data_IF_619201825258
#
_entry.id   IF_619201825258
#
_cell.length_a   1.000
_cell.length_b   1.000
_cell.length_c   1.000
_cell.angle_alpha   90.00
_cell.angle_beta   90.00
_cell.angle_gamma   90.00
#
_symmetry.space_group_name_H-M   'P 1'
#
loop_
_entity.id
_entity.type
_entity.pdbx_description
1 polymer ?
#
# COMPACT_ATOMS: atom_id res chain seq x y z
N UNK A 1 15.32 9.65 8.15
CA UNK A 1 14.17 9.18 6.72
C UNK A 1 15.62 9.87 5.40
N UNK A 2 16.53 9.45 4.46
CA UNK A 2 17.09 9.70 3.69
C UNK A 2 15.81 9.51 2.84
N UNK A 3 15.24 10.84 2.33
CA UNK A 3 14.63 10.83 0.66
C UNK A 3 14.80 10.81 -0.38
N UNK A 4 15.59 9.81 -1.58
CA UNK A 4 16.38 10.14 -2.32
C UNK A 4 15.50 10.84 -3.79
N UNK A 5 15.85 11.99 -4.41
CA UNK A 5 15.57 12.36 -5.87
C UNK A 5 16.43 11.84 -6.72
N UNK A 6 17.17 10.79 -6.10
CA UNK A 6 18.05 10.27 -7.34
C UNK A 6 17.75 8.77 -8.07
N UNK A 7 17.68 8.27 -8.68
CA UNK A 7 18.19 6.66 -8.78
C UNK A 7 19.13 5.77 -7.70
N UNK A 8 18.43 4.96 -7.20
CA UNK A 8 19.11 4.24 -5.84
C UNK A 8 20.68 3.48 -6.05
N UNK A 9 20.96 3.64 -7.25
CA UNK A 9 21.98 3.11 -7.83
C UNK A 9 23.32 4.43 -7.77
N UNK A 10 22.81 5.44 -8.00
CA UNK A 10 23.47 6.86 -7.10
C UNK A 10 23.47 6.82 -5.82
N UNK A 11 22.94 6.73 -4.99
CA UNK A 11 22.65 7.19 -3.90
C UNK A 11 24.05 6.15 -3.16
N UNK A 12 25.04 6.85 -2.19
CA UNK A 12 25.77 6.39 -1.15
C UNK A 12 25.07 6.12 0.13
N UNK A 13 24.84 4.81 0.10
CA UNK A 13 23.65 4.63 1.73
C UNK A 13 24.92 4.70 2.64
N UNK A 14 24.64 5.40 3.49
CA UNK A 14 25.48 5.52 4.70
C UNK A 14 24.86 4.34 6.14
N UNK A 15 24.94 3.08 5.92
CA UNK A 15 24.20 2.28 6.44
C UNK A 15 25.52 1.84 7.82
N UNK A 16 25.21 2.15 8.86
CA UNK A 16 25.95 1.94 10.35
C UNK A 16 26.15 0.09 10.45
N UNK A 17 27.44 -0.17 10.54
CA UNK A 17 27.35 -2.03 11.06
C UNK A 17 26.30 -2.04 12.10
N UNK A 18 25.53 -1.29 13.14
CA UNK A 18 24.63 -1.26 13.96
C UNK A 18 23.54 -1.24 13.60
N UNK A 19 23.28 -0.86 12.19
CA UNK A 19 21.90 -1.21 11.97
C UNK A 19 21.18 -2.21 11.56
N UNK A 20 20.06 -2.37 12.74
CA UNK A 20 19.38 -3.09 12.89
C UNK A 20 18.33 -3.59 11.91
N UNK A 21 17.64 -2.20 11.56
CA UNK A 21 16.28 -2.10 10.44
C UNK A 21 16.28 -1.18 9.78
N UNK A 22 16.04 -1.49 8.32
CA UNK A 22 15.98 -0.96 7.26
C UNK A 22 14.85 -0.88 6.41
N UNK A 23 14.02 0.46 6.48
CA UNK A 23 12.17 0.59 5.57
C UNK A 23 12.71 1.12 4.24
N UNK A 24 12.85 0.48 2.85
CA UNK A 24 12.54 1.25 1.95
C UNK A 24 11.19 1.56 1.18
N UNK A 25 11.17 2.90 -0.04
CA UNK A 25 9.61 2.59 -0.29
C UNK A 25 9.85 3.25 -1.70
N UNK A 26 9.34 2.75 -2.99
CA UNK A 26 9.52 3.24 -4.09
C UNK A 26 8.03 3.83 -4.21
N UNK A 27 7.82 4.73 -4.62
CA UNK A 27 6.56 5.48 -5.40
C UNK A 27 6.48 5.23 -6.03
N UNK A 28 5.18 5.09 -6.55
CA UNK A 28 4.23 5.23 -7.93
C UNK A 28 3.47 6.42 -7.33
N UNK A 29 3.06 7.53 -8.55
CA UNK A 29 2.99 8.83 -8.04
C UNK A 29 1.41 8.76 -8.15
N UNK A 30 0.16 8.31 -7.24
CA UNK A 30 -1.27 8.44 -7.50
C UNK A 30 -1.34 9.98 -6.93
N UNK A 31 -1.12 10.34 -6.33
CA UNK A 31 -1.51 11.57 -5.14
C UNK A 31 -0.30 12.48 -5.44
N UNK A 32 -0.49 13.88 -5.26
CA UNK A 32 0.59 14.59 -4.68
C UNK A 32 1.86 14.42 -5.65
N UNK A 33 2.26 16.15 -5.82
CA UNK A 33 3.50 15.93 -6.52
C UNK A 33 4.45 15.54 -6.49
N UNK A 34 5.21 14.46 -6.89
CA UNK A 34 6.61 13.47 -6.27
C UNK A 34 8.01 14.36 -6.34
N UNK A 35 7.80 15.50 -7.04
CA UNK A 35 9.11 16.22 -6.66
C UNK A 35 8.75 17.00 -5.06
N UNK A 36 8.12 17.01 -4.41
CA UNK A 36 7.47 17.54 -3.09
C UNK A 36 8.06 17.08 -2.26
N UNK A 37 9.22 16.89 -1.93
CA UNK A 37 9.61 15.63 -1.13
C UNK A 37 9.19 15.26 -0.03
N UNK A 38 8.27 15.90 0.79
CA UNK A 38 7.07 15.95 1.93
C UNK A 38 5.65 14.71 1.64
N UNK A 39 5.60 15.08 0.39
CA UNK A 39 4.95 13.68 -0.25
C UNK A 39 5.21 12.51 -0.58
N UNK A 40 6.79 11.73 -0.17
CA UNK A 40 7.17 10.64 -0.46
C UNK A 40 7.38 9.67 0.79
N UNK A 41 6.87 8.49 0.63
CA UNK A 41 7.29 7.86 1.98
C UNK A 41 9.10 7.74 1.90
N UNK A 42 9.00 7.04 3.03
CA UNK A 42 8.34 6.49 4.61
C UNK A 42 7.85 8.50 4.65
N UNK A 43 6.86 8.97 5.63
CA UNK A 43 6.19 9.58 6.41
C UNK A 43 6.61 9.60 7.88
N UNK A 44 7.54 10.25 8.45
CA UNK A 44 7.73 10.82 9.73
C UNK A 44 6.32 10.91 10.77
N UNK A 45 6.29 10.62 12.17
CA UNK A 45 5.25 10.76 12.65
C UNK A 45 5.46 10.49 14.23
N UNK A 46 4.74 10.89 15.46
CA UNK A 46 5.47 10.73 16.76
C UNK A 46 3.84 10.75 17.47
N UNK A 47 4.13 9.56 18.07
CA UNK A 47 2.97 8.85 19.30
C UNK A 47 3.38 8.54 20.18
N UNK A 48 2.83 9.03 21.56
CA UNK A 48 3.32 8.53 22.80
C UNK A 48 4.90 9.05 23.47
N UNK A 49 5.31 9.98 22.86
CA UNK A 49 6.69 10.54 22.70
C UNK A 49 7.57 9.81 21.88
N UNK A 50 6.92 8.31 21.07
CA UNK A 50 7.82 8.01 19.97
C UNK A 50 7.81 8.25 18.52
N UNK A 51 9.19 8.50 18.16
CA UNK A 51 9.00 8.79 16.83
C UNK A 51 8.87 7.68 16.06
N UNK A 52 8.18 7.64 14.89
CA UNK A 52 8.31 6.45 13.64
C UNK A 52 8.17 7.36 12.13
N UNK A 53 8.30 6.11 11.27
CA UNK A 53 8.02 6.18 10.11
C UNK A 53 7.48 5.37 9.71
N UNK A 54 6.37 5.67 8.95
CA UNK A 54 5.00 5.07 7.78
C UNK A 54 5.52 5.22 6.53
N UNK A 55 5.04 3.82 6.06
CA UNK A 55 5.00 4.05 4.25
C UNK A 55 4.18 2.75 3.76
N UNK A 56 2.98 2.91 2.95
CA UNK A 56 2.30 2.26 2.78
C UNK A 56 1.78 2.15 1.33
N UNK A 57 1.85 0.67 0.62
CA UNK A 57 1.71 0.60 0.06
C UNK A 57 0.08 -0.02 -1.06
N UNK A 58 -0.61 0.78 -1.45
CA UNK A 58 -2.16 1.14 -1.94
C UNK A 58 -2.35 2.62 -1.95
N UNK A 59 -4.12 2.46 -2.07
CA UNK A 59 -4.82 3.88 -2.01
C UNK A 59 -5.73 3.67 -1.28
N UNK A 60 -5.72 5.06 -0.48
CA UNK A 60 -6.93 5.19 0.28
C UNK A 60 -7.88 6.00 -0.04
N UNK A 61 -8.86 5.59 0.44
CA UNK A 61 -10.32 6.24 -0.87
C UNK A 61 -11.19 7.00 0.36
N UNK A 62 -10.91 7.00 1.44
CA UNK A 62 -11.54 7.54 2.32
C UNK A 62 -10.99 8.73 3.02
N UNK A 63 -9.59 9.41 2.77
CA UNK A 63 -8.47 9.92 3.92
C UNK A 63 -9.70 11.49 4.07
N UNK A 64 -9.69 12.23 2.97
CA UNK A 64 -10.14 13.43 2.80
C UNK A 64 -11.74 12.90 3.89
N UNK A 65 -12.62 12.29 4.38
CA UNK A 65 -13.43 11.99 5.36
C UNK A 65 -13.03 11.81 6.69
N UNK A 66 -12.08 11.04 6.77
CA UNK A 66 -11.29 10.56 8.03
C UNK A 66 -10.52 12.19 8.25
N UNK A 67 -10.19 12.90 7.79
CA UNK A 67 -9.23 13.97 7.98
C UNK A 67 -10.58 15.11 8.32
N UNK A 68 -11.75 15.16 7.90
CA UNK A 68 -12.77 15.47 8.33
C UNK A 68 -13.45 15.14 9.53
N UNK A 69 -13.74 13.62 9.72
CA UNK A 69 -14.67 13.70 10.34
C UNK A 69 -13.42 13.00 11.75
N UNK A 70 -12.77 12.80 11.76
CA UNK A 70 -11.96 12.99 12.55
C UNK A 70 -11.13 14.14 13.29
N UNK A 71 -11.23 14.92 13.00
CA UNK A 71 -11.16 16.57 12.80
C UNK A 71 -9.34 16.57 13.06
N UNK A 72 -8.71 15.68 12.03
CA UNK A 72 -7.31 15.61 11.79
C UNK A 72 -6.52 16.87 11.39
N UNK A 73 -5.42 17.48 11.86
CA UNK A 73 -4.55 18.94 11.76
C UNK A 73 -4.52 18.99 10.58
N UNK A 74 -4.47 20.18 10.13
CA UNK A 74 -4.48 20.14 8.17
C UNK A 74 -2.61 19.99 8.27
N UNK A 75 -2.63 19.93 7.11
CA UNK A 75 -1.13 18.92 6.51
C UNK A 75 -0.78 19.76 5.09
N UNK A 76 0.32 20.24 4.92
CA UNK A 76 1.05 20.46 3.52
C UNK A 76 0.99 18.87 2.65
N UNK A 77 1.06 17.65 3.51
CA UNK A 77 1.47 16.67 2.68
C UNK A 77 0.00 16.20 2.08
N UNK A 78 0.02 15.86 1.01
CA UNK A 78 -0.88 15.89 0.04
C UNK A 78 -1.41 14.52 -0.83
N UNK A 79 -0.98 13.94 0.29
CA UNK A 79 -0.78 12.19 -0.20
C UNK A 79 -2.07 11.31 0.70
N UNK A 80 -3.04 10.44 -0.05
CA UNK A 80 -4.23 10.03 0.97
C UNK A 80 -3.15 9.41 2.26
N UNK A 81 -2.12 8.26 2.27
CA UNK A 81 -1.45 7.35 2.88
C UNK A 81 -1.23 8.66 4.48
N UNK A 82 -1.30 9.46 4.22
CA UNK A 82 -0.34 10.50 5.25
C UNK A 82 -1.61 10.80 6.22
N UNK A 83 -3.14 9.79 6.07
CA UNK A 83 -4.06 9.94 7.60
C UNK A 83 -3.83 9.15 8.30
N UNK A 84 -3.00 7.94 7.40
CA UNK A 84 -3.08 6.75 8.65
C UNK A 84 -1.92 7.56 9.76
N UNK A 85 -0.79 8.02 9.31
CA UNK A 85 0.37 8.95 10.39
C UNK A 85 -0.75 9.58 11.59
N UNK A 86 -1.43 10.57 10.59
CA UNK A 86 -2.52 11.60 11.50
C UNK A 86 -3.30 10.55 12.69
N UNK A 87 -3.95 9.71 12.09
CA UNK A 87 -4.80 8.74 13.12
C UNK A 87 -3.97 8.45 14.15
N UNK A 88 -2.66 7.14 13.82
CA UNK A 88 -1.87 7.23 15.03
C UNK A 88 -1.25 8.39 15.78
N UNK A 89 -1.08 9.14 15.34
CA UNK A 89 -0.50 10.67 16.09
C UNK A 89 -1.91 11.16 16.92
N UNK A 90 -2.83 11.15 16.50
CA UNK A 90 -4.35 11.59 16.93
C UNK A 90 -4.65 10.63 18.54
N UNK A 91 -4.34 9.35 18.11
CA UNK A 91 -4.73 7.82 19.60
C UNK A 91 -3.61 8.13 20.20
N UNK A 92 -2.28 8.57 20.25
CA UNK A 92 -1.80 9.03 21.32
C UNK A 92 -0.80 8.32 21.46
N UNK A 93 -0.40 6.65 20.89
CA UNK A 93 0.11 6.06 21.32
C UNK A 93 0.57 5.12 19.85
N UNK A 94 1.99 4.24 19.95
CA UNK A 94 2.37 3.13 18.49
C UNK A 94 2.21 2.18 19.65
N UNK A 95 0.87 1.13 18.93
CA UNK A 95 1.35 -0.25 19.55
C UNK A 95 0.13 -0.89 18.81
N UNK A 96 0.12 -2.50 18.74
CA UNK A 96 -0.35 -3.04 17.43
C UNK A 96 -2.22 -2.66 18.07
N UNK A 97 -2.41 -2.70 19.14
CA UNK A 97 -3.74 -2.08 19.15
C UNK A 97 -4.29 -1.05 18.59
N UNK A 98 -3.29 0.35 18.65
CA UNK A 98 -3.62 1.35 17.67
C UNK A 98 -3.68 1.54 16.12
N UNK A 99 -2.61 0.46 15.98
CA UNK A 99 -2.56 -0.24 14.58
C UNK A 99 -3.87 -0.59 13.74
N UNK A 100 -4.70 -1.67 14.77
CA UNK A 100 -5.64 -2.29 14.37
C UNK A 100 -6.60 -1.16 14.42
N UNK A 101 -6.81 -0.14 15.39
CA UNK A 101 -7.93 0.84 15.11
C UNK A 101 -7.63 2.08 13.73
N UNK A 102 -6.36 1.85 13.15
CA UNK A 102 -6.22 2.95 12.29
C UNK A 102 -6.39 1.91 11.33
N UNK A 103 -6.31 0.60 10.74
CA UNK A 103 -6.78 -0.01 10.08
C UNK A 103 -8.32 -0.32 9.90
N UNK A 104 -8.57 -0.65 10.45
CA UNK A 104 -10.08 -0.86 10.46
C UNK A 104 -11.15 0.75 10.20
N UNK A 105 -10.38 1.89 10.10
CA UNK A 105 -10.83 3.69 10.03
C UNK A 105 -10.70 3.17 8.42
N UNK A 106 -9.77 2.91 7.80
CA UNK A 106 -8.68 3.30 6.66
C UNK A 106 -9.81 2.13 5.68
N UNK A 107 -10.49 3.04 4.42
CA UNK A 107 -11.39 2.36 3.21
C UNK A 107 -9.85 2.41 2.18
N UNK A 108 -9.49 1.46 1.66
CA UNK A 108 -9.40 1.60 -0.04
C UNK A 108 -7.91 0.27 0.17
N UNK A 109 -7.45 0.19 -0.65
CA UNK A 109 -6.02 -1.01 -0.83
C UNK A 109 -5.36 -0.52 0.47
N UNK A 110 -4.62 -1.43 0.74
CA UNK A 110 -3.45 -1.11 1.55
C UNK A 110 -2.85 -2.30 2.38
N UNK A 111 -1.31 -2.14 2.00
CA UNK A 111 -0.23 -2.61 3.25
C UNK A 111 0.55 -1.60 4.08
N UNK A 112 0.66 -1.67 5.07
CA UNK A 112 1.11 -0.61 5.63
C UNK A 112 2.51 -0.82 6.69
N UNK A 113 3.88 -0.69 6.32
CA UNK A 113 4.75 -0.84 6.71
C UNK A 113 5.14 0.83 8.42
N UNK A 114 5.30 0.06 9.05
CA UNK A 114 5.67 1.34 10.27
C UNK A 114 7.24 0.71 10.96
N UNK A 115 8.10 1.34 11.31
CA UNK A 115 9.41 1.26 11.77
C UNK A 115 9.19 2.45 13.24
N UNK A 116 9.14 2.09 14.63
CA UNK A 116 9.49 2.91 15.23
C UNK A 116 10.73 3.09 16.10
N UNK A 117 11.12 4.51 16.56
CA UNK A 117 12.51 4.63 17.32
C UNK A 117 13.18 3.83 17.94
N UNK A 118 11.98 3.06 18.75
CA UNK A 118 12.74 1.35 19.48
C UNK A 118 12.60 0.60 19.05
N UNK A 119 13.46 0.72 17.32
CA UNK A 119 13.38 -0.81 16.82
C UNK A 119 12.71 -2.05 16.38
N UNK A 120 11.37 -1.74 16.62
CA UNK A 120 10.27 -2.23 16.28
C UNK A 120 9.69 -2.35 14.89
N UNK A 121 9.44 -3.03 14.08
CA UNK A 121 8.88 -3.17 12.61
C UNK A 121 7.43 -3.69 12.84
N UNK A 122 6.55 -2.97 12.34
CA UNK A 122 4.95 -3.43 12.36
C UNK A 122 4.85 -3.91 10.85
N UNK A 123 4.36 -4.86 10.56
CA UNK A 123 3.79 -5.08 9.20
C UNK A 123 2.16 -5.36 9.38
N UNK A 124 1.53 -4.62 8.70
CA UNK A 124 -0.18 -4.25 8.98
C UNK A 124 -0.81 -4.53 7.15
N UNK A 125 -1.17 -5.91 7.73
CA UNK A 125 -1.62 -6.76 6.15
C UNK A 125 -2.94 -6.36 6.05
N UNK A 126 -3.26 -5.52 5.05
CA UNK A 126 -4.31 -5.05 4.93
C UNK A 126 -4.72 -6.30 3.03
N UNK A 127 -5.54 -5.88 2.14
CA UNK A 127 -5.71 -6.45 1.06
C UNK A 127 -4.74 -6.56 -0.15
N UNK A 128 -3.77 -5.51 -0.44
CA UNK A 128 -2.28 -5.51 -0.81
C UNK A 128 -1.35 -6.54 -0.52
N UNK A 129 -0.53 -6.98 -1.70
CA UNK A 129 0.57 -8.38 -1.15
C UNK A 129 1.63 -8.01 -0.28
N UNK A 130 1.90 -8.92 0.26
CA UNK A 130 3.05 -8.74 1.38
C UNK A 130 3.79 -10.02 1.30
N UNK A 131 5.06 -9.99 1.28
CA UNK A 131 5.90 -11.03 1.39
C UNK A 131 6.43 -11.25 2.74
N UNK A 132 7.21 -11.93 3.26
CA UNK A 132 8.25 -11.83 4.34
C UNK A 132 8.87 -13.19 4.43
N UNK A 133 10.35 -13.20 4.54
CA UNK A 133 11.65 -14.11 4.32
C UNK A 133 12.29 -13.98 5.18
N UNK A 134 12.35 -15.34 6.03
CA UNK A 134 13.64 -14.99 7.27
C UNK A 134 14.24 -15.89 6.41
N UNK A 135 16.02 -15.65 6.61
CA UNK A 135 16.88 -15.78 6.17
C UNK A 135 17.88 -16.45 7.52
N UNK A 136 17.95 -17.82 7.65
CA UNK A 136 18.51 -18.31 9.04
C UNK A 136 20.04 -17.86 9.02
N UNK A 137 20.62 -18.32 8.22
CA UNK A 137 22.10 -18.27 8.06
C UNK A 137 22.57 -16.41 8.36
N UNK A 138 21.71 -15.62 7.95
CA UNK A 138 21.90 -14.25 8.15
C UNK A 138 21.82 -13.37 9.52
N UNK A 139 20.91 -14.30 9.98
CA UNK A 139 19.60 -14.16 11.05
C UNK A 139 19.15 -12.62 10.74
N UNK A 140 18.20 -12.36 9.65
CA UNK A 140 17.73 -11.38 8.81
C UNK A 140 16.23 -11.51 8.51
N UNK A 141 15.12 -10.88 8.80
CA UNK A 141 14.23 -10.94 7.59
C UNK A 141 14.21 -10.05 6.60
N UNK A 142 13.44 -10.39 5.29
CA UNK A 142 13.80 -9.61 4.19
C UNK A 142 12.06 -9.54 3.89
N UNK A 143 11.45 -8.26 3.16
CA UNK A 143 10.43 -8.28 2.85
C UNK A 143 10.25 -7.32 1.37
N UNK A 144 9.14 -7.42 0.62
CA UNK A 144 8.93 -7.00 -0.22
C UNK A 144 7.24 -7.19 -0.05
N UNK A 145 6.57 -5.81 -1.17
CA UNK A 145 5.61 -6.37 -1.90
C UNK A 145 4.90 -7.47 -2.37
N UNK A 146 5.94 -8.20 -3.48
CA UNK A 146 5.55 -9.19 -3.76
C UNK A 146 6.50 -10.42 -3.96
N UNK A 147 6.23 -11.55 -3.98
CA UNK A 147 7.62 -12.72 -4.02
C UNK A 147 8.54 -12.58 -5.32
N UNK A 148 8.13 -11.79 -6.44
CA UNK A 148 9.03 -12.02 -7.43
C UNK A 148 10.02 -10.60 -7.08
N UNK A 149 9.65 -9.54 -7.05
CA UNK A 149 10.58 -8.54 -6.18
C UNK A 149 11.69 -8.93 -5.19
N UNK A 150 11.13 -9.38 -4.19
CA UNK A 150 11.86 -10.63 -3.45
C UNK A 150 12.94 -11.31 -4.10
N UNK A 151 12.45 -12.35 -4.43
CA UNK A 151 13.23 -13.39 -5.40
C UNK A 151 14.46 -12.76 -6.55
N UNK A 152 13.41 -11.18 -7.08
CA UNK A 152 14.90 -10.69 -8.21
C UNK A 152 15.94 -9.99 -7.08
N UNK A 153 15.44 -9.34 -6.16
CA UNK A 153 16.21 -8.58 -5.60
C UNK A 153 17.42 -9.80 -4.74
N UNK A 154 16.97 -10.96 -4.10
CA UNK A 154 18.03 -12.30 -3.34
C UNK A 154 18.62 -12.39 -4.65
N UNK A 155 18.10 -12.94 -6.13
CA UNK A 155 19.16 -12.79 -7.00
C UNK A 155 20.10 -12.35 -7.62
N UNK A 156 20.12 -11.11 -7.29
CA UNK A 156 20.70 -9.76 -7.82
C UNK A 156 22.36 -9.47 -6.83
N UNK A 157 21.34 -10.07 -5.51
CA UNK A 157 22.36 -10.32 -4.25
C UNK A 157 23.06 -11.51 -4.16
N UNK A 158 23.03 -12.46 -4.73
CA UNK A 158 23.57 -13.66 -4.75
C UNK A 158 23.07 -14.47 -3.74
N UNK A 159 22.25 -13.99 -2.99
CA UNK A 159 21.76 -14.85 -1.70
C UNK A 159 20.44 -15.91 -1.82
N UNK A 160 19.91 -16.24 -3.32
CA UNK A 160 18.67 -16.97 -3.78
C UNK A 160 19.18 -18.21 -3.46
N UNK A 161 20.81 -18.81 -3.03
CA UNK A 161 20.77 -20.04 -2.71
C UNK A 161 20.46 -20.55 -1.55
N UNK A 162 20.71 -19.33 -0.33
CA UNK A 162 20.38 -19.40 0.77
C UNK A 162 19.09 -19.83 1.26
N UNK A 163 19.05 -21.05 2.30
CA UNK A 163 17.82 -21.01 3.26
C UNK A 163 17.02 -20.08 3.33
N UNK A 164 16.03 -20.18 2.99
CA UNK A 164 14.87 -19.15 3.21
C UNK A 164 13.56 -19.99 4.35
N UNK A 165 12.85 -19.15 4.91
CA UNK A 165 11.80 -19.69 5.75
C UNK A 165 10.56 -18.35 5.39
N UNK A 166 9.83 -19.00 4.63
CA UNK A 166 8.56 -18.12 4.06
C UNK A 166 7.96 -17.70 5.91
N UNK A 167 7.42 -16.64 6.16
CA UNK A 167 6.82 -15.65 7.11
C UNK A 167 5.20 -15.66 6.95
N UNK A 168 4.67 -16.56 7.41
CA UNK A 168 3.03 -16.38 6.90
C UNK A 168 2.55 -14.96 7.61
N UNK A 169 1.82 -14.44 6.52
CA UNK A 169 1.31 -12.53 6.82
C UNK A 169 -0.26 -13.39 6.25
N UNK A 170 -1.30 -12.80 6.76
CA UNK A 170 -3.02 -12.63 5.86
C UNK A 170 -3.38 -11.36 5.96
N UNK A 171 -3.99 -11.55 5.04
CA UNK A 171 -5.11 -10.17 5.53
C UNK A 171 -5.87 -9.86 6.56
N UNK A 172 -5.73 -9.03 7.72
CA UNK A 172 -6.27 -8.73 8.93
C UNK A 172 -5.10 -8.59 9.75
N UNK A 173 -3.52 -9.33 9.64
CA UNK A 173 -2.94 -9.80 10.41
C UNK A 173 -2.18 -8.44 10.51
N UNK A 174 -1.88 -8.23 11.80
CA UNK A 174 -0.49 -7.32 12.13
C UNK A 174 0.23 -8.18 12.43
N UNK A 175 1.86 -8.26 12.23
CA UNK A 175 3.03 -8.55 12.19
C UNK A 175 3.62 -7.34 13.28
N UNK A 176 4.15 -8.26 14.55
CA UNK A 176 5.09 -7.25 15.46
C UNK A 176 6.46 -7.95 14.75
N UNK A 177 7.90 -7.42 14.69
CA UNK A 177 9.27 -7.87 15.15
C UNK A 177 9.73 -6.74 15.52
N UNK A 178 10.27 -6.69 17.05
CA UNK A 178 10.47 -6.11 18.17
C UNK A 178 12.88 -6.11 18.15
N UNK A 179 13.01 -5.22 18.44
CA UNK A 179 14.38 -5.41 18.71
C UNK A 179 15.17 -6.70 18.97
N UNK A 180 14.31 -7.32 19.63
CA UNK A 180 15.16 -8.95 19.73
C UNK A 180 14.74 -9.82 18.91
N UNK A 181 14.21 -8.85 17.43
CA UNK A 181 13.32 -10.29 16.57
C UNK A 181 12.45 -11.32 16.48
N UNK A 182 11.93 -11.32 17.91
CA UNK A 182 10.98 -11.86 18.25
C UNK A 182 9.29 -11.41 17.54
N UNK A 183 8.70 -11.88 17.33
CA UNK A 183 7.44 -11.98 16.15
C UNK A 183 6.22 -12.31 17.38
N UNK A 184 5.16 -11.18 17.22
CA UNK A 184 3.75 -11.48 17.64
C UNK A 184 3.21 -11.30 16.18
N UNK A 185 1.87 -11.64 16.32
CA UNK A 185 0.78 -11.50 15.17
C UNK A 185 -0.27 -11.13 16.34
N UNK A 186 -1.41 -10.11 15.49
CA UNK A 186 -2.51 -9.49 16.19
C UNK A 186 -3.40 -9.31 14.91
N UNK A 187 -4.49 -9.29 15.16
CA UNK A 187 -5.80 -9.36 13.91
C UNK A 187 -6.56 -7.86 13.92
N UNK A 188 -6.86 -7.17 13.26
CA UNK A 188 -7.65 -6.38 12.90
C UNK A 188 -9.06 -7.06 12.18
N UNK A 189 -10.49 -6.56 12.39
CA UNK A 189 -11.43 -6.67 12.05
C UNK A 189 -11.36 -6.24 10.30
N UNK A 190 -11.28 -6.81 9.30
CA UNK A 190 -10.63 -6.53 8.02
C UNK A 190 -12.20 -6.93 6.77
N UNK A 191 -13.25 -6.81 7.41
CA UNK A 191 -14.46 -7.63 7.27
C UNK A 191 -14.70 -6.46 5.87
N UNK A 192 -14.41 -5.24 6.43
CA UNK A 192 -14.83 -4.00 5.41
C UNK A 192 -14.20 -4.43 3.85
N UNK A 193 -12.99 -4.79 3.88
CA UNK A 193 -11.82 -5.16 2.95
C UNK A 193 -12.14 -6.22 2.01
N UNK A 194 -13.40 -6.92 2.50
CA UNK A 194 -13.74 -7.78 1.50
C UNK A 194 -14.53 -7.75 0.89
N UNK A 195 -15.46 -6.54 1.27
CA UNK A 195 -16.18 -5.71 0.21
C UNK A 195 -16.01 -5.10 -0.97
N UNK A 196 -15.50 -5.68 -2.33
CA UNK A 196 -15.33 -4.75 -3.26
C UNK A 196 -16.78 -3.90 -3.43
N UNK A 197 -16.29 -2.90 -3.67
CA UNK A 197 -17.52 -1.13 -3.12
C UNK A 197 -18.65 -1.46 -4.06
N UNK A 198 -18.54 -2.38 -4.87
CA UNK A 198 -19.23 -3.03 -5.99
C UNK A 198 -20.45 -4.00 -6.22
N UNK A 199 -19.80 -5.22 -5.50
CA UNK A 199 -20.51 -6.25 -5.27
C UNK A 199 -21.89 -6.44 -3.81
N UNK A 200 -21.79 -5.15 -2.91
CA UNK A 200 -22.55 -5.09 -2.53
C UNK A 200 -23.83 -4.26 -2.99
N UNK A 201 -23.87 -3.68 -4.18
CA UNK A 201 -25.34 -2.76 -5.25
C UNK A 201 -25.80 -4.29 -5.86
N UNK A 202 -24.49 -5.35 -6.00
CA UNK A 202 -25.43 -5.95 -7.30
C UNK A 202 -25.81 -7.77 -6.11
N UNK A 203 -25.40 -7.86 -4.94
CA UNK A 203 -26.27 -8.76 -4.14
C UNK A 203 -27.63 -8.43 -3.32
N UNK A 204 -27.58 -7.26 -3.27
CA UNK A 204 -29.09 -6.59 -2.73
C UNK A 204 -29.99 -7.34 -3.79
N UNK A 205 -29.26 -6.89 -5.48
CA UNK A 205 -30.36 -7.57 -6.44
C UNK A 205 -30.42 -8.51 -6.85
N UNK A 206 -29.47 -9.23 -6.22
CA UNK A 206 -29.58 -11.22 -7.19
C UNK A 206 -29.28 -11.63 -5.92
N UNK A 207 -30.57 -12.46 -5.74
CA UNK A 207 -30.77 -13.70 -4.80
C UNK A 207 -29.76 -15.01 -4.59
N UNK A 208 -28.72 -14.79 -5.22
CA UNK A 208 -27.74 -16.02 -4.98
C UNK A 208 -26.69 -16.00 -4.66
N UNK A 209 -25.68 -16.94 -4.02
CA UNK A 209 -24.68 -16.67 -3.36
C UNK A 209 -23.34 -16.52 -3.90
N UNK A 210 -22.81 -16.05 -3.61
CA UNK A 210 -21.71 -15.94 -4.32
C UNK A 210 -20.17 -17.22 -4.90
N UNK A 211 -20.60 -17.08 -6.11
CA UNK A 211 -19.24 -18.05 -6.60
C UNK A 211 -18.19 -16.87 -6.82
N UNK A 212 -16.93 -17.32 -6.42
CA UNK A 212 -15.61 -16.28 -6.81
C UNK A 212 -15.43 -16.29 -8.29
N UNK A 213 -15.71 -15.18 -8.82
CA UNK A 213 -15.58 -15.11 -10.29
C UNK A 213 -14.36 -15.54 -10.71
N UNK A 214 -14.13 -15.99 -12.30
CA UNK A 214 -12.82 -15.90 -12.87
C UNK A 214 -12.16 -15.01 -13.12
N UNK A 215 -11.38 -14.89 -13.33
CA UNK A 215 -10.28 -13.85 -13.84
C UNK A 215 -11.43 -13.06 -14.83
N UNK A 216 -11.90 -13.52 -15.96
CA UNK A 216 -12.77 -12.67 -17.25
C UNK A 216 -13.79 -12.16 -16.75
N UNK A 217 -14.33 -12.84 -15.82
CA UNK A 217 -15.80 -12.38 -14.98
C UNK A 217 -15.54 -11.24 -14.50
N UNK A 218 -14.01 -10.76 -13.37
CA UNK A 218 -13.89 -9.45 -13.16
C UNK A 218 -13.77 -8.39 -13.58
N UNK A 219 -12.79 -8.62 -14.84
CA UNK A 219 -12.28 -7.39 -15.78
C UNK A 219 -14.22 -6.58 -16.25
N UNK A 220 -14.89 -7.91 -16.67
CA UNK A 220 -16.24 -7.62 -17.48
C UNK A 220 -16.91 -6.86 -16.53
N UNK A 221 -16.96 -6.88 -15.28
CA UNK A 221 -17.73 -6.28 -14.20
C UNK A 221 -17.25 -4.85 -13.96
N UNK A 222 -15.81 -4.99 -13.95
CA UNK A 222 -15.35 -3.61 -13.75
C UNK A 222 -15.21 -2.68 -14.76
N UNK A 223 -15.61 -3.04 -16.29
CA UNK A 223 -15.74 -2.50 -17.41
C UNK A 223 -17.42 -1.87 -17.92
N UNK A 224 -18.45 -3.01 -17.23
CA UNK A 224 -19.49 -2.30 -16.51
C UNK A 224 -19.83 -1.31 -15.45
N UNK A 225 -19.29 -1.48 -15.10
CA UNK A 225 -18.90 -0.37 -13.85
C UNK A 225 -18.69 0.72 -14.20
N UNK A 226 -17.33 0.63 -15.52
CA UNK A 226 -17.08 2.02 -15.17
C UNK A 226 -17.96 3.11 -16.33
N UNK A 227 -18.63 2.16 -17.42
CA UNK A 227 -19.49 3.10 -18.17
C UNK A 227 -20.82 3.06 -17.22
N UNK A 228 -21.28 2.59 -16.12
CA UNK A 228 -22.06 3.49 -15.40
C UNK A 228 -21.67 4.54 -14.61
N UNK A 229 -20.22 4.41 -14.43
CA UNK A 229 -19.89 6.05 -13.69
C UNK A 229 -19.33 6.69 -14.30
N UNK A 230 -19.78 7.04 -15.64
CA UNK A 230 -19.77 7.71 -16.80
C UNK A 230 -18.09 7.99 -17.23
N UNK A 231 -17.30 6.73 -17.54
CA UNK A 231 -16.54 6.44 -18.21
C UNK A 231 -16.31 6.20 -19.25
N UNK A 232 -15.97 6.67 -20.55
CA UNK A 232 -16.40 6.08 -22.01
C UNK A 232 -15.65 4.63 -22.40
N UNK A 233 -16.10 4.13 -23.24
CA UNK A 233 -16.21 2.85 -23.70
C UNK A 233 -14.34 2.90 -24.15
N UNK A 234 -14.45 4.08 -25.30
CA UNK A 234 -12.92 4.11 -25.77
C UNK A 234 -11.76 4.75 -24.28
N UNK A 235 -12.22 5.41 -23.57
CA UNK A 235 -11.20 5.43 -22.55
C UNK A 235 -10.88 4.44 -21.70
N UNK A 236 -12.21 3.29 -21.11
CA UNK A 236 -11.30 2.16 -20.67
C UNK A 236 -10.67 0.58 -21.55
N UNK A 237 -11.26 0.72 -23.25
CA UNK A 237 -10.17 0.25 -24.05
C UNK A 237 -8.86 0.82 -24.08
N UNK A 238 -8.67 1.84 -24.26
CA UNK A 238 -7.34 2.78 -24.52
C UNK A 238 -6.22 2.07 -22.90
N UNK A 239 -7.16 2.29 -21.89
CA UNK A 239 -6.48 2.09 -20.44
C UNK A 239 -5.68 0.45 -20.65
N UNK A 240 -6.76 -0.95 -21.30
CA UNK A 240 -6.80 -1.91 -21.52
C UNK A 240 -5.41 -2.23 -22.44
N UNK A 241 -5.80 -1.60 -23.33
CA UNK A 241 -4.86 -1.77 -24.96
C UNK A 241 -3.16 -1.00 -24.06
N UNK A 242 -3.11 -0.28 -23.35
CA UNK A 242 -1.92 0.27 -22.55
C UNK A 242 -1.39 -1.02 -21.64
N UNK A 243 -2.09 -1.51 -21.50
CA UNK A 243 -1.96 -2.51 -20.33
C UNK A 243 -2.04 -3.00 -19.19
N UNK A 244 -3.31 -1.94 -18.33
CA UNK A 244 -4.14 -1.46 -17.47
C UNK A 244 -4.63 -3.25 -16.85
N UNK A 245 -4.74 -3.69 -16.11
CA UNK A 245 -5.48 -4.64 -15.76
C UNK A 245 -6.93 -4.09 -14.88
N UNK A 246 -8.11 -5.19 -14.48
CA UNK A 246 -9.12 -5.04 -13.60
C UNK A 246 -8.64 -3.95 -12.65
N UNK A 247 -8.18 -4.21 -11.36
CA UNK A 247 -7.90 -3.73 -10.36
C UNK A 247 -6.99 -2.00 -10.72
N UNK A 248 -6.33 -1.65 -11.82
CA UNK A 248 -5.87 -1.00 -12.11
C UNK A 248 -7.23 0.20 -12.43
N UNK A 249 -7.89 -0.76 -13.62
CA UNK A 249 -9.46 0.36 -13.97
C UNK A 249 -10.03 0.41 -12.51
N UNK A 250 -10.17 -0.50 -11.96
CA UNK A 250 -11.34 0.19 -10.49
C UNK A 250 -10.71 1.53 -9.89
N UNK A 251 -9.69 1.48 -9.83
CA UNK A 251 -8.41 2.66 -9.42
C UNK A 251 -8.75 3.93 -10.27
N UNK A 252 -8.75 3.79 -11.27
CA UNK A 252 -9.12 4.83 -12.08
C UNK A 252 -10.57 5.05 -12.67
N UNK A 253 -11.39 4.42 -12.74
CA UNK A 253 -12.93 4.49 -12.25
C UNK A 253 -13.24 5.75 -11.17
N UNK A 254 -12.52 5.63 -9.81
CA UNK A 254 -13.18 6.69 -8.94
C UNK A 254 -12.24 7.88 -9.00
N UNK A 255 -10.91 7.82 -9.69
CA UNK A 255 -9.75 8.76 -9.69
C UNK A 255 -9.76 10.19 -11.00
N UNK A 256 -11.33 10.66 -11.47
CA UNK A 256 -11.15 11.09 -12.60
C UNK A 256 -9.84 12.07 -13.30
N UNK A 257 -9.39 12.82 -12.52
CA UNK A 257 -7.87 13.60 -12.45
C UNK A 257 -7.06 12.65 -12.53
N UNK A 258 -6.92 11.52 -12.10
CA UNK A 258 -5.60 10.55 -12.26
C UNK A 258 -6.22 9.66 -13.60
N UNK A 259 -7.07 9.34 -13.78
CA UNK A 259 -7.48 8.67 -15.03
C UNK A 259 -7.45 9.50 -16.22
N UNK A 260 -7.56 10.93 -16.28
CA UNK A 260 -7.28 11.58 -17.42
C UNK A 260 -6.04 12.04 -17.61
N UNK A 261 -5.07 11.73 -16.34
CA UNK A 261 -3.93 11.96 -16.75
C UNK A 261 -2.87 10.61 -17.41
N UNK A 262 -3.30 9.63 -16.78
CA UNK A 262 -3.09 8.21 -17.47
C UNK A 262 -3.26 8.32 -19.22
N UNK A 263 -4.22 8.79 -19.52
CA UNK A 263 -4.87 8.88 -20.76
C UNK A 263 -4.16 9.96 -21.50
N UNK A 264 -4.07 11.14 -20.98
CA UNK A 264 -2.83 11.89 -21.17
C UNK A 264 -1.60 11.57 -21.61
N UNK A 265 -1.02 10.75 -21.28
CA UNK A 265 0.28 10.09 -20.90
C UNK A 265 0.37 9.02 -21.82
N UNK A 266 -0.65 8.41 -21.88
CA UNK A 266 -0.51 7.04 -23.36
C UNK A 266 -0.52 7.58 -24.62
N UNK A 267 -1.88 9.06 -24.91
CA UNK A 267 -1.89 9.46 -25.63
C UNK A 267 -0.78 10.26 -26.52
N UNK A 268 0.41 10.30 -25.49
CA UNK A 268 1.60 11.21 -26.25
C UNK A 268 2.37 10.36 -26.31
N UNK A 269 2.62 9.14 -25.67
CA UNK A 269 3.37 7.90 -26.30
C UNK A 269 3.19 7.08 -27.85
N UNK A 270 1.33 7.38 -27.82
CA UNK A 270 0.74 7.05 -28.60
C UNK A 270 1.10 8.12 -30.22
N UNK A 271 1.42 9.08 -29.85
CA UNK A 271 1.66 10.29 -30.94
C UNK A 271 0.62 10.82 -31.59
N UNK A 272 -0.62 10.90 -30.85
CA UNK A 272 -2.31 11.35 -31.32
C UNK A 272 -2.29 12.72 -30.34
N UNK A 273 -2.06 13.27 -31.13
CA UNK A 273 -2.39 14.91 -30.53
C UNK A 273 -3.51 15.16 -31.25
#
# INVERSE_FOLDING_TARGET
IQKAPRPASKMRWRIAAETRYLMGHTRMTTQGAASKNYNNHPFPGRAGGTGFALAHNGVLYNDQTLRHSQHLPITKVETDSYVAVQLIEKYGELSATILCRMAEALDGTFTITVLDAKNTMYFVRGNNPLTIRFLPRLGCYLYASTDEILDMALDNLRLSKLRQTDIPITQGDIMTIDAQGQRTVTRFDDTHLWRPRYFCDWIWHSQTAPIEPEHDDYMEMVLEYGKRHGVSERELRLLIDAGYDAMDLEELIHDDHYRENCIREIMADFGVY
#
